data_IF_406316126184
#
_entry.id   IF_406316126184
#
_cell.length_a   1.000
_cell.length_b   1.000
_cell.length_c   1.000
_cell.angle_alpha   90.00
_cell.angle_beta   90.00
_cell.angle_gamma   90.00
#
_symmetry.space_group_name_H-M   'P 1'
#
loop_
_entity.id
_entity.type
_entity.pdbx_description
1 polymer ?
#
# COMPACT_ATOMS: atom_id res chain seq x y z
N UNK A 1 -3.64 -16.94 11.17
CA UNK A 1 -4.13 -17.30 10.52
C UNK A 1 -5.31 -15.78 10.58
N UNK A 2 -6.42 -16.37 9.57
CA UNK A 2 -7.67 -15.44 10.20
C UNK A 2 -9.03 -16.04 10.95
N UNK A 3 -9.53 -15.20 11.37
CA UNK A 3 -11.03 -15.70 12.06
C UNK A 3 -11.84 -15.48 11.56
N UNK A 4 -13.05 -16.54 11.65
CA UNK A 4 -14.11 -16.37 11.03
C UNK A 4 -14.64 -15.23 10.90
N UNK A 5 -14.17 -14.33 12.14
CA UNK A 5 -15.40 -12.95 12.09
C UNK A 5 -14.13 -12.32 11.25
N UNK A 6 -13.18 -12.28 11.29
CA UNK A 6 -12.00 -11.12 10.46
C UNK A 6 -12.63 -11.26 9.00
N UNK A 7 -13.15 -12.45 8.37
CA UNK A 7 -13.75 -12.99 7.04
C UNK A 7 -14.94 -12.37 7.01
N UNK A 8 -15.98 -12.67 8.06
CA UNK A 8 -17.32 -12.05 8.10
C UNK A 8 -17.08 -10.43 7.83
N UNK A 9 -16.39 -10.05 8.41
CA UNK A 9 -16.07 -8.42 8.62
C UNK A 9 -15.38 -8.20 7.19
N UNK A 10 -14.60 -8.55 6.65
CA UNK A 10 -14.38 -8.33 5.33
C UNK A 10 -15.31 -8.48 4.50
N UNK A 11 -16.18 -9.58 4.16
CA UNK A 11 -17.34 -9.59 3.21
C UNK A 11 -18.40 -8.38 3.37
N UNK A 12 -18.67 -8.16 4.58
CA UNK A 12 -19.28 -7.03 5.20
C UNK A 12 -19.14 -5.42 4.65
N UNK A 13 -17.94 -5.01 5.06
CA UNK A 13 -16.96 -3.94 4.65
C UNK A 13 -16.44 -3.59 3.70
N UNK A 14 -16.14 -5.30 3.17
CA UNK A 14 -15.20 -4.94 1.35
C UNK A 14 -13.65 -4.34 2.14
N UNK A 15 -13.49 -4.39 3.39
CA UNK A 15 -11.77 -4.05 3.69
C UNK A 15 -11.67 -4.86 5.25
N UNK A 16 -10.37 -5.21 5.26
CA UNK A 16 -10.15 -5.63 6.78
C UNK A 16 -8.58 -5.07 6.68
N UNK A 17 -8.25 -4.43 8.06
CA UNK A 17 -7.00 -4.22 8.53
C UNK A 17 -6.45 -5.33 9.18
N UNK A 18 -4.76 -5.71 8.92
CA UNK A 18 -4.00 -6.83 9.20
C UNK A 18 -2.79 -5.98 9.87
N UNK A 19 -2.61 -5.64 11.13
CA UNK A 19 -1.46 -5.48 11.79
C UNK A 19 -0.28 -6.10 11.65
N UNK A 20 0.92 -5.75 11.89
CA UNK A 20 1.95 -6.42 11.32
C UNK A 20 2.18 -7.52 10.14
N UNK A 21 1.83 -7.65 8.84
CA UNK A 21 1.55 -8.59 8.28
C UNK A 21 3.06 -8.81 7.46
N UNK A 22 3.52 -7.46 7.13
CA UNK A 22 5.28 -7.83 6.50
C UNK A 22 5.97 -7.83 7.60
N UNK A 23 7.09 -8.65 7.00
CA UNK A 23 8.39 -8.59 7.73
C UNK A 23 9.31 -7.95 7.71
N UNK A 24 9.88 -7.53 8.88
CA UNK A 24 10.59 -6.30 8.94
C UNK A 24 12.03 -5.86 7.86
N UNK A 25 12.33 -6.95 7.92
CA UNK A 25 13.10 -7.19 6.39
C UNK A 25 12.97 -6.90 5.37
N UNK A 26 11.72 -7.68 5.23
CA UNK A 26 11.42 -6.86 3.61
C UNK A 26 10.56 -5.36 3.39
N UNK A 27 10.34 -5.04 4.77
CA UNK A 27 9.75 -3.74 5.01
C UNK A 27 11.24 -2.78 4.79
N UNK A 28 12.28 -3.03 5.55
CA UNK A 28 13.47 -2.07 5.28
C UNK A 28 14.12 -2.23 3.80
N UNK A 29 14.46 -3.53 3.14
CA UNK A 29 14.78 -3.73 2.27
C UNK A 29 13.87 -2.69 0.82
N UNK A 30 12.44 -2.52 1.14
CA UNK A 30 11.66 -1.96 0.07
C UNK A 30 11.75 -0.19 0.83
N UNK A 31 11.85 -0.13 1.97
CA UNK A 31 12.22 1.44 2.24
C UNK A 31 13.33 2.17 1.86
N UNK A 32 14.66 1.18 1.88
CA UNK A 32 15.74 1.74 1.13
C UNK A 32 15.96 2.05 -0.13
N UNK A 33 15.02 1.23 -1.12
CA UNK A 33 15.07 1.13 -2.98
C UNK A 33 13.99 2.56 -2.79
N UNK A 34 13.02 3.00 -2.63
CA UNK A 34 12.26 3.71 -2.43
C UNK A 34 13.12 5.26 -1.68
N UNK A 35 13.69 5.10 -0.79
CA UNK A 35 14.43 6.68 -0.08
C UNK A 35 15.79 6.77 -1.23
N UNK A 36 16.47 5.61 -1.64
CA UNK A 36 17.60 5.75 -2.85
C UNK A 36 17.18 6.30 -3.98
N UNK A 37 15.68 6.40 -4.31
CA UNK A 37 15.19 6.47 -5.56
C UNK A 37 14.70 8.11 -5.53
N UNK A 38 14.35 8.69 -4.20
CA UNK A 38 13.57 9.96 -3.79
C UNK A 38 15.05 10.63 -3.59
N UNK A 39 15.84 10.06 -3.40
CA UNK A 39 17.16 11.28 -3.14
C UNK A 39 17.50 10.89 -3.74
N UNK A 40 17.33 10.62 -5.60
CA UNK A 40 18.06 11.71 -6.76
C UNK A 40 16.71 12.64 -6.80
N UNK A 41 15.78 12.76 -6.45
CA UNK A 41 15.13 13.92 -6.83
C UNK A 41 13.63 13.74 -7.36
N UNK A 42 12.46 14.06 -7.50
CA UNK A 42 11.20 14.07 -7.93
C UNK A 42 11.22 15.26 -8.72
N UNK A 43 11.01 14.81 -10.30
CA UNK A 43 10.71 15.88 -11.52
C UNK A 43 9.49 16.70 -11.02
N UNK A 44 9.47 17.88 -10.73
CA UNK A 44 8.07 18.52 -10.31
C UNK A 44 6.93 18.65 -11.59
N UNK A 45 7.32 18.64 -12.84
CA UNK A 45 6.72 18.83 -13.93
C UNK A 45 6.07 17.69 -14.02
N UNK A 46 6.43 16.60 -13.35
CA UNK A 46 5.84 15.22 -13.80
C UNK A 46 4.92 14.64 -12.45
N UNK A 47 4.79 15.68 -11.74
CA UNK A 47 4.04 15.26 -10.12
C UNK A 47 2.49 14.94 -10.76
N UNK A 48 1.77 15.45 -11.47
CA UNK A 48 0.32 15.32 -12.17
C UNK A 48 0.93 13.96 -13.04
N UNK A 49 1.36 13.59 -13.39
CA UNK A 49 1.55 12.21 -14.38
C UNK A 49 2.10 11.30 -13.13
N UNK A 50 2.93 11.50 -12.08
CA UNK A 50 3.05 10.18 -10.94
C UNK A 50 2.36 10.21 -10.10
N UNK A 51 1.12 10.88 -9.36
CA UNK A 51 0.30 10.71 -8.71
C UNK A 51 -0.72 9.84 -9.40
N UNK A 52 -0.91 9.73 -11.05
CA UNK A 52 -1.63 8.55 -11.57
C UNK A 52 -0.99 7.25 -12.05
N UNK A 53 0.45 7.05 -11.93
CA UNK A 53 1.06 6.07 -12.21
C UNK A 53 2.19 5.73 -11.49
N UNK A 54 3.11 6.59 -10.61
CA UNK A 54 4.03 5.95 -9.39
C UNK A 54 4.70 7.47 -9.43
N UNK A 55 5.44 7.71 -7.98
CA UNK A 55 6.08 8.24 -7.81
C UNK A 55 7.71 8.15 -8.47
N UNK A 56 8.13 6.91 -8.08
CA UNK A 56 9.39 6.03 -8.52
C UNK A 56 9.44 4.81 -9.75
N UNK A 57 8.83 5.14 -10.79
CA UNK A 57 8.51 4.81 -11.56
C UNK A 57 9.46 3.04 -12.46
N UNK A 58 10.96 3.67 -12.11
CA UNK A 58 11.86 2.69 -12.13
C UNK A 58 11.47 1.74 -10.81
N UNK A 59 10.86 1.63 -9.79
CA UNK A 59 10.64 0.81 -8.61
C UNK A 59 9.11 -0.17 -8.95
N UNK A 60 8.56 0.12 -10.02
CA UNK A 60 7.12 0.22 -10.25
C UNK A 60 7.18 -1.52 -10.49
N UNK A 61 8.12 -2.20 -10.99
CA UNK A 61 8.15 -3.99 -11.23
C UNK A 61 9.55 -4.14 -10.30
N UNK A 62 10.19 -3.87 -9.87
CA UNK A 62 10.97 -4.17 -8.25
C UNK A 62 10.92 -4.97 -7.28
N UNK A 63 11.33 -6.11 -7.57
CA UNK A 63 11.07 -7.29 -6.62
C UNK A 63 10.84 -6.77 -4.90
N UNK A 64 11.57 -6.29 -5.11
CA UNK A 64 11.43 -4.89 -3.05
C UNK A 64 10.33 -4.84 -3.28
N UNK A 65 9.76 -4.22 -3.76
CA UNK A 65 8.61 -3.65 -3.85
C UNK A 65 7.36 -4.42 -4.06
N UNK A 66 7.21 -5.07 -5.27
CA UNK A 66 6.77 -6.24 -4.96
C UNK A 66 6.52 -7.21 -3.86
N UNK A 67 7.46 -7.53 -3.65
CA UNK A 67 8.04 -8.47 -2.33
C UNK A 67 7.01 -8.04 -1.02
N UNK A 68 6.35 -6.79 -0.91
CA UNK A 68 5.91 -6.54 0.11
C UNK A 68 4.10 -6.94 -0.31
N UNK A 69 3.25 -6.83 -1.22
CA UNK A 69 2.26 -7.79 -1.14
C UNK A 69 2.13 -9.17 -1.60
N UNK A 70 3.46 -9.55 -1.99
CA UNK A 70 3.59 -10.98 -2.76
C UNK A 70 4.60 -11.92 -1.68
N UNK A 71 5.21 -11.61 -0.04
CA UNK A 71 5.30 -12.59 0.42
C UNK A 71 4.22 -13.75 1.36
N UNK A 72 5.13 -14.64 1.79
CA UNK A 72 4.10 -15.95 1.99
C UNK A 72 3.31 -15.27 3.02
N UNK A 73 3.61 -14.63 4.53
CA UNK A 73 2.90 -14.15 5.29
C UNK A 73 1.40 -13.27 4.56
N UNK A 74 1.54 -12.36 3.65
CA UNK A 74 0.79 -11.69 3.51
C UNK A 74 -0.34 -12.43 2.10
N UNK A 75 0.42 -12.85 1.18
CA UNK A 75 -0.28 -13.91 0.19
C UNK A 75 -0.96 -14.83 0.52
N UNK A 76 -0.54 -15.89 1.66
CA UNK A 76 -1.88 -16.59 2.59
C UNK A 76 -2.92 -16.01 3.28
N UNK A 77 -2.91 -14.78 3.36
CA UNK A 77 -4.22 -13.99 4.04
C UNK A 77 -4.51 -13.58 2.78
N UNK A 78 -4.39 -12.78 1.41
CA UNK A 78 -4.97 -12.58 0.49
C UNK A 78 -5.60 -13.22 -0.15
N UNK A 79 -5.00 -14.65 -0.83
CA UNK A 79 -5.96 -16.13 -1.00
C UNK A 79 -6.73 -16.57 0.27
N UNK A 80 -6.67 -16.50 1.46
CA UNK A 80 -7.85 -17.13 2.41
C UNK A 80 -8.64 -15.33 2.65
N UNK A 81 -9.12 -14.72 1.91
CA UNK A 81 -10.11 -13.64 1.92
C UNK A 81 -10.84 -13.86 0.40
N UNK A 82 -9.99 -14.18 -0.64
CA UNK A 82 -10.34 -14.02 -1.69
C UNK A 82 -10.67 -15.15 -2.33
N UNK A 83 -10.14 -16.31 -1.89
CA UNK A 83 -10.22 -17.88 -2.55
C UNK A 83 -8.64 -18.25 -3.41
N UNK A 84 -8.30 -19.22 -3.40
CA UNK A 84 -7.27 -20.15 -4.28
C UNK A 84 -7.69 -19.88 -5.58
N UNK A 85 -6.48 -19.44 -6.02
CA UNK A 85 -6.65 -19.09 -7.81
C UNK A 85 -7.57 -18.01 -8.29
N UNK A 86 -8.01 -16.91 -7.39
CA UNK A 86 -9.00 -16.14 -7.47
C UNK A 86 -8.53 -14.71 -7.28
N UNK A 87 -7.50 -15.17 -7.16
CA UNK A 87 -5.95 -13.56 -6.63
C UNK A 87 -4.96 -13.68 -7.84
N UNK A 88 -4.95 -12.82 -8.26
CA UNK A 88 -3.74 -12.52 -9.41
C UNK A 88 -2.45 -11.53 -8.44
N UNK A 89 -1.64 -12.67 -8.34
CA UNK A 89 -0.26 -11.87 -7.51
C UNK A 89 0.16 -10.79 -9.02
N UNK A 90 0.34 -9.76 -7.94
CA UNK A 90 0.65 -8.29 -8.32
C UNK A 90 2.08 -8.40 -9.29
N UNK A 91 2.34 -8.33 -10.39
CA UNK A 91 3.48 -8.22 -11.17
C UNK A 91 4.28 -6.89 -11.52
N UNK A 92 3.65 -5.63 -10.68
CA UNK A 92 3.77 -4.34 -10.52
C UNK A 92 3.22 -3.34 -9.65
N UNK A 93 3.64 -2.16 -8.96
CA UNK A 93 3.29 -1.40 -7.90
C UNK A 93 3.38 -0.22 -8.08
N UNK A 94 2.82 0.64 -7.69
CA UNK A 94 2.28 2.34 -7.52
C UNK A 94 3.25 2.77 -6.09
N UNK A 95 3.91 3.37 -6.29
CA UNK A 95 4.56 4.19 -4.62
C UNK A 95 3.77 5.99 -5.12
N UNK A 96 2.75 5.48 -4.42
CA UNK A 96 1.93 6.47 -3.97
C UNK A 96 2.05 7.39 -2.92
N UNK A 97 3.38 8.80 -3.09
CA UNK A 97 3.63 9.54 -2.40
C UNK A 97 2.52 10.64 -1.52
N UNK A 98 2.70 11.11 -0.63
CA UNK A 98 1.67 12.31 -0.02
C UNK A 98 2.77 13.07 0.83
N UNK A 99 2.17 14.52 -0.14
CA UNK A 99 2.82 15.46 0.64
C UNK A 99 2.33 16.22 1.24
N UNK A 100 2.93 16.64 2.85
CA UNK A 100 2.39 17.29 3.58
C UNK A 100 1.76 18.47 2.92
N UNK A 101 0.24 19.17 3.02
CA UNK A 101 -0.30 20.20 2.81
C UNK A 101 -0.12 20.82 3.44
N UNK A 102 -0.24 22.15 3.90
CA UNK A 102 -0.38 23.05 4.96
C UNK A 102 -1.39 22.93 5.76
N UNK A 103 -1.49 22.92 6.92
CA UNK A 103 -2.78 23.00 7.83
C UNK A 103 -4.22 23.66 7.22
N UNK A 104 -4.02 24.76 6.54
CA UNK A 104 -4.86 25.93 6.19
C UNK A 104 -5.63 25.60 4.48
N UNK A 105 -4.87 24.44 4.37
CA UNK A 105 -5.36 23.81 2.69
C UNK A 105 -5.85 22.33 2.99
N UNK A 106 -6.08 21.97 3.95
CA UNK A 106 -6.39 20.55 4.29
C UNK A 106 -8.26 20.86 4.51
N UNK A 107 -8.72 20.08 3.43
CA UNK A 107 -10.20 19.79 3.13
C UNK A 107 -10.64 20.37 4.70
N UNK A 108 -11.90 20.86 5.30
CA UNK A 108 -12.66 20.50 6.26
C UNK A 108 -13.30 19.23 6.39
N UNK A 109 -12.57 18.25 7.57
CA UNK A 109 -13.26 16.63 7.52
C UNK A 109 -14.84 16.97 7.82
N UNK A 110 -15.10 16.36 6.51
CA UNK A 110 -17.02 16.16 6.60
C UNK A 110 -17.37 15.34 7.84
N UNK A 111 -18.29 15.69 8.56
CA UNK A 111 -18.57 15.27 9.87
C UNK A 111 -19.47 13.75 9.50
N UNK A 112 -18.49 12.89 9.51
CA UNK A 112 -18.53 11.68 9.55
C UNK A 112 -18.17 10.43 8.29
N UNK A 113 -17.04 10.91 7.82
CA UNK A 113 -15.79 10.53 7.23
C UNK A 113 -14.79 10.66 7.78
N UNK A 114 -14.78 9.56 9.30
CA UNK A 114 -13.33 9.58 10.10
C UNK A 114 -12.67 8.19 9.45
N UNK A 115 -12.04 8.40 8.65
CA UNK A 115 -10.98 7.75 8.41
C UNK A 115 -9.64 7.53 9.75
N UNK A 116 -9.80 7.82 10.81
CA UNK A 116 -9.30 7.67 12.07
C UNK A 116 -9.05 6.11 12.67
N UNK A 117 -9.26 5.21 12.20
CA UNK A 117 -8.71 3.62 12.31
C UNK A 117 -7.63 3.38 11.59
N UNK A 118 -6.72 4.39 10.96
CA UNK A 118 -5.52 2.88 10.64
C UNK A 118 -4.64 3.42 11.26
N UNK A 119 -3.94 3.77 12.67
CA UNK A 119 -2.93 3.53 13.39
C UNK A 119 -3.66 2.27 14.48
#
# INVERSE_FOLDING_TARGET
>A
MLTENQKRKFVREGFLRVANIVPKDILRRAKRAINSSIGQGIDPTKIAVFDVSSFCPELREDRRIIGLATNPPTWRKVTALLGRGRAIKPTNAQIALRFPVKEHLKPKSVPGTSMDTLL
#
